data_IF_608535030383
#
_entry.id   IF_608535030383
#
_cell.length_a   1.000
_cell.length_b   1.000
_cell.length_c   1.000
_cell.angle_alpha   90.00
_cell.angle_beta   90.00
_cell.angle_gamma   90.00
#
_symmetry.space_group_name_H-M   'P 1'
#
loop_
_entity.id
_entity.type
_entity.pdbx_description
1 polymer ?
#
# COMPACT_ATOMS: atom_id res chain seq x y z
N UNK A 1 -13.88 18.77 -10.15
CA UNK A 1 -12.94 17.90 -9.88
C UNK A 1 -12.56 16.69 -10.29
N UNK A 2 -12.06 16.51 -11.66
CA UNK A 2 -12.00 15.15 -12.20
C UNK A 2 -10.88 14.38 -11.79
N UNK A 3 -11.16 13.01 -11.23
CA UNK A 3 -10.19 12.41 -10.28
C UNK A 3 -9.29 11.90 -10.98
N UNK A 4 -8.13 12.23 -10.84
CA UNK A 4 -6.48 11.47 -11.68
C UNK A 4 -6.86 10.01 -11.55
N UNK A 5 -6.19 8.92 -11.99
CA UNK A 5 -5.92 7.59 -11.57
C UNK A 5 -4.76 8.02 -10.54
N UNK A 6 -4.81 7.13 -9.62
CA UNK A 6 -4.13 6.87 -8.33
C UNK A 6 -4.29 5.17 -8.19
N UNK A 7 -2.46 4.46 -8.02
CA UNK A 7 -2.53 3.53 -7.63
C UNK A 7 -2.10 3.18 -6.12
N UNK A 8 -3.27 2.31 -5.29
CA UNK A 8 -3.43 2.20 -4.05
C UNK A 8 -2.52 1.07 -3.63
N UNK A 9 -2.24 1.10 -2.82
CA UNK A 9 -1.62 0.16 -2.18
C UNK A 9 -1.84 -0.19 -0.62
N UNK A 10 -2.85 -1.65 0.14
CA UNK A 10 -3.05 -1.39 1.27
C UNK A 10 -1.92 -2.43 2.45
N UNK A 11 -1.10 -1.96 3.18
CA UNK A 11 -0.87 -2.57 3.88
C UNK A 11 -1.53 -2.70 5.32
N UNK A 12 -1.44 -4.21 5.81
CA UNK A 12 -2.21 -4.53 6.94
C UNK A 12 -0.84 -4.67 8.58
N UNK A 13 -0.89 -3.50 9.11
CA UNK A 13 0.15 -4.04 10.29
C UNK A 13 -0.73 -4.19 11.82
N UNK A 14 0.09 -4.81 12.28
CA UNK A 14 -0.26 -4.41 13.73
C UNK A 14 -0.88 -3.23 14.52
N UNK A 15 -1.96 -3.58 15.49
CA UNK A 15 -2.33 -2.31 15.87
C UNK A 15 -0.96 -1.78 17.08
N UNK A 16 -0.05 -2.65 17.95
CA UNK A 16 1.00 -2.18 18.33
C UNK A 16 1.77 -1.53 17.63
N UNK A 17 1.79 -1.73 16.22
CA UNK A 17 2.94 -0.75 15.53
C UNK A 17 2.55 0.82 14.92
N UNK A 18 1.42 1.31 15.21
CA UNK A 18 1.27 2.28 14.86
C UNK A 18 1.96 3.51 15.65
N UNK A 19 2.03 2.93 17.04
CA UNK A 19 2.30 3.73 18.28
C UNK A 19 4.08 3.91 18.05
N UNK A 20 4.49 3.19 17.00
CA UNK A 20 6.19 3.15 17.45
C UNK A 20 6.56 4.06 15.79
N UNK A 21 7.88 4.89 16.24
CA UNK A 21 8.56 5.40 14.58
C UNK A 21 9.19 4.36 14.08
N UNK A 22 8.17 3.97 12.66
CA UNK A 22 8.47 2.89 12.14
C UNK A 22 8.60 3.25 10.51
N UNK A 23 10.22 3.64 10.42
CA UNK A 23 10.78 3.60 9.30
C UNK A 23 11.44 2.60 8.34
N UNK A 24 11.36 1.61 8.72
CA UNK A 24 11.63 0.68 8.26
C UNK A 24 10.17 0.62 6.84
N UNK A 25 9.45 0.75 7.29
CA UNK A 25 8.17 0.99 5.88
C UNK A 25 8.70 1.81 4.65
N UNK A 26 8.87 3.13 4.94
CA UNK A 26 9.51 3.31 3.47
C UNK A 26 10.58 2.85 2.75
N UNK A 27 11.31 2.53 3.28
CA UNK A 27 12.24 1.62 2.44
C UNK A 27 11.38 0.52 1.32
N UNK A 28 10.42 -0.02 1.76
CA UNK A 28 9.84 -0.99 1.36
C UNK A 28 8.50 0.08 0.67
N UNK A 29 8.08 0.83 0.61
CA UNK A 29 7.12 1.70 -0.16
C UNK A 29 8.05 1.90 -1.29
N UNK A 30 9.35 2.79 -1.56
CA UNK A 30 10.01 3.26 -2.19
C UNK A 30 10.47 1.83 -3.62
N UNK A 31 10.40 0.81 -2.68
CA UNK A 31 11.03 -0.55 -3.62
C UNK A 31 9.72 -1.41 -4.49
N UNK A 32 8.57 -0.66 -3.72
CA UNK A 32 7.37 -1.61 -4.32
C UNK A 32 7.08 -0.39 -5.52
N UNK A 33 6.71 1.00 -5.23
CA UNK A 33 6.93 1.77 -6.17
C UNK A 33 7.43 1.90 -7.20
N UNK A 34 9.35 1.45 -7.64
CA UNK A 34 10.01 1.08 -8.33
C UNK A 34 9.44 -0.26 -9.44
N UNK A 35 9.00 -1.48 -8.19
CA UNK A 35 8.31 -2.39 -8.84
C UNK A 35 7.51 -2.34 -10.08
N UNK A 36 6.29 -1.79 -9.10
CA UNK A 36 5.22 -0.97 -9.91
C UNK A 36 4.99 -0.43 -11.20
N UNK A 37 5.99 0.70 -11.35
CA UNK A 37 6.65 1.49 -12.03
C UNK A 37 7.05 0.38 -12.96
N UNK A 38 7.53 -0.16 -13.19
CA UNK A 38 8.81 -1.15 -14.11
C UNK A 38 7.70 -2.27 -13.89
N UNK A 39 6.53 -2.13 -14.16
CA UNK A 39 5.76 -3.89 -14.02
C UNK A 39 5.02 -3.68 -15.44
N UNK A 40 4.85 -4.85 -15.93
CA UNK A 40 4.38 -4.86 -17.09
C UNK A 40 2.75 -4.35 -17.22
N UNK A 41 2.07 -4.78 -16.23
CA UNK A 41 0.89 -4.44 -15.94
C UNK A 41 0.60 -2.95 -16.24
N UNK A 42 1.39 -1.96 -15.27
CA UNK A 42 1.36 -0.96 -15.01
C UNK A 42 1.43 0.37 -16.54
N UNK A 43 2.74 -0.60 -17.69
CA UNK A 43 2.84 -0.51 -18.90
C UNK A 43 1.65 -0.49 -19.34
N UNK A 44 1.07 -1.87 -19.16
CA UNK A 44 -0.28 -2.35 -20.53
C UNK A 44 -1.35 -1.49 -20.07
N UNK A 45 -2.04 -0.55 -19.08
CA UNK A 45 -2.54 0.22 -18.66
C UNK A 45 -3.07 1.20 -19.58
N UNK A 46 -3.92 1.05 -20.32
CA UNK A 46 -5.08 1.99 -21.35
C UNK A 46 -4.58 3.28 -20.53
N UNK A 47 -4.53 4.39 -21.61
CA UNK A 47 -3.90 5.81 -21.70
C UNK A 47 -5.13 6.24 -20.61
N UNK A 48 -4.98 7.58 -19.34
CA UNK A 48 -6.06 8.05 -18.62
C UNK A 48 -6.55 8.61 -19.55
N UNK A 49 -8.10 8.79 -19.88
CA UNK A 49 -9.39 9.63 -20.72
C UNK A 49 -9.04 11.03 -19.98
N UNK A 50 -7.62 11.90 -20.01
CA UNK A 50 -7.27 13.26 -19.75
C UNK A 50 -7.65 14.19 -20.53
N UNK A 51 -7.69 15.10 -20.18
CA UNK A 51 -8.19 16.48 -21.27
C UNK A 51 -6.55 17.29 -21.60
N UNK A 52 -5.90 17.18 -20.75
CA UNK A 52 -4.65 17.94 -20.55
C UNK A 52 -3.72 17.58 -20.08
N UNK A 53 -2.97 16.34 -20.83
CA UNK A 53 -1.90 14.96 -19.79
C UNK A 53 -0.70 16.26 -19.30
N UNK A 54 -0.22 17.04 -19.19
CA UNK A 54 0.30 18.42 -18.55
C UNK A 54 0.25 18.53 -17.21
N UNK A 55 -1.13 18.58 -17.39
CA UNK A 55 -2.14 18.96 -15.35
C UNK A 55 -2.83 17.89 -15.10
N UNK A 56 -3.26 16.51 -15.90
CA UNK A 56 -3.97 15.56 -15.58
C UNK A 56 -3.12 14.57 -14.68
N UNK A 57 -1.59 14.36 -15.51
CA UNK A 57 -1.06 13.31 -15.42
C UNK A 57 -0.96 12.14 -16.78
N UNK A 58 -0.22 11.52 -16.43
CA UNK A 58 -0.07 10.01 -17.20
C UNK A 58 0.58 9.25 -16.60
N UNK A 59 0.78 8.03 -16.84
CA UNK A 59 1.15 6.34 -16.18
C UNK A 59 2.41 6.85 -15.17
N UNK A 60 3.45 7.88 -15.75
CA UNK A 60 4.74 8.39 -15.09
C UNK A 60 4.78 9.11 -14.30
N UNK A 61 3.88 10.33 -14.26
CA UNK A 61 3.36 10.86 -12.72
C UNK A 61 1.66 10.29 -11.74
N UNK A 62 1.72 8.99 -12.39
CA UNK A 62 0.37 8.63 -11.89
C UNK A 62 1.29 8.74 -10.16
N UNK A 63 0.44 9.00 -9.33
CA UNK A 63 0.64 9.01 -7.80
C UNK A 63 0.07 7.70 -7.16
N UNK A 64 1.32 6.48 -6.69
CA UNK A 64 0.92 5.69 -5.85
C UNK A 64 0.80 5.75 -4.46
N UNK A 65 -0.11 5.90 -3.76
CA UNK A 65 -0.67 5.73 -2.46
C UNK A 65 -0.74 4.53 -1.26
N UNK A 66 0.49 4.22 -0.36
CA UNK A 66 0.14 3.47 0.36
C UNK A 66 -0.99 3.78 1.97
N UNK A 67 -1.56 3.04 1.68
CA UNK A 67 -2.21 3.36 3.15
C UNK A 67 -2.08 1.66 4.27
N UNK A 68 -1.75 2.30 5.47
CA UNK A 68 -1.40 1.54 5.94
C UNK A 68 -2.30 1.36 7.43
N UNK A 69 -2.88 -0.18 7.58
CA UNK A 69 -4.33 -0.02 8.31
C UNK A 69 -3.78 -1.15 9.56
N UNK A 70 -4.13 -0.40 10.51
CA UNK A 70 -4.16 -0.84 11.63
C UNK A 70 -4.92 -1.75 12.56
N UNK A 71 -4.62 -2.44 12.91
CA UNK A 71 -5.65 -3.79 13.25
C UNK A 71 -5.24 -4.64 14.28
N UNK A 72 -6.20 -5.10 14.99
CA UNK A 72 -5.75 -6.52 15.93
C UNK A 72 -5.80 -7.50 15.48
N UNK A 73 -4.50 -8.32 15.11
CA UNK A 73 -4.46 -9.42 14.06
C UNK A 73 -4.60 -10.87 14.88
N UNK A 74 -5.23 -10.56 15.82
CA UNK A 74 -5.99 -11.23 16.79
C UNK A 74 -7.41 -11.79 15.76
N UNK A 75 -8.01 -10.69 15.30
CA UNK A 75 -9.93 -11.09 14.85
C UNK A 75 -8.81 -11.40 13.62
N UNK A 76 -8.07 -11.60 12.60
CA UNK A 76 -7.89 -12.51 10.94
C UNK A 76 -7.17 -13.75 10.92
N UNK A 77 -6.85 -14.43 12.05
CA UNK A 77 -6.28 -15.55 12.14
C UNK A 77 -7.67 -16.18 12.96
N UNK A 78 -8.57 -16.18 12.99
CA UNK A 78 -9.79 -16.78 13.55
C UNK A 78 -10.75 -17.55 12.00
N UNK A 79 -10.40 -16.90 11.00
CA UNK A 79 -11.33 -17.76 9.82
C UNK A 79 -9.94 -18.47 9.01
N UNK A 80 -8.86 -18.65 9.96
CA UNK A 80 -8.00 -20.04 9.13
C UNK A 80 -7.04 -20.70 10.24
N UNK A 81 -8.15 -21.93 10.60
CA UNK A 81 -7.73 -22.66 11.73
C UNK A 81 -6.83 -22.01 13.14
N UNK A 82 -7.20 -22.85 14.23
CA UNK A 82 -6.67 -22.60 15.71
C UNK A 82 -5.44 -22.67 16.15
N UNK A 83 -4.67 -21.85 16.72
CA UNK A 83 -4.03 -21.86 18.00
C UNK A 83 -2.56 -22.68 17.41
N UNK A 84 -1.36 -22.26 17.89
CA UNK A 84 -0.74 -21.99 19.28
C UNK A 84 0.12 -20.78 19.87
N UNK A 85 0.09 -20.84 20.99
CA UNK A 85 0.67 -19.72 22.06
C UNK A 85 2.33 -19.13 21.15
N UNK A 86 2.36 -18.11 21.95
CA UNK A 86 3.28 -17.04 21.30
C UNK A 86 3.48 -16.05 20.32
N UNK A 87 2.78 -14.99 20.95
CA UNK A 87 3.54 -13.63 20.39
C UNK A 87 3.52 -12.66 21.92
N UNK A 88 3.86 -13.03 23.10
CA UNK A 88 3.37 -11.89 24.23
C UNK A 88 4.40 -11.21 23.77
N UNK A 89 4.96 -9.77 23.34
CA UNK A 89 5.85 -8.87 23.43
C UNK A 89 4.45 -7.92 24.53
N UNK A 90 5.43 -8.60 25.94
CA UNK A 90 4.84 -7.52 27.10
C UNK A 90 5.55 -6.11 27.24
N UNK A 91 5.06 -5.28 27.77
CA UNK A 91 5.18 -3.73 27.98
C UNK A 91 5.57 -2.78 26.54
#
# INVERSE_FOLDING_TARGET
VKRFAEGFFVLENPRTSAAGCYDANYQSYQAVSEAARRSRYLAALPPLPVHCPELDGDIHSLPLIFEDQYADMTQRHRNSIPNAQDCSCGI
#
